data_IF_147070531842
#
_entry.id   IF_147070531842
#
_cell.length_a   1.000
_cell.length_b   1.000
_cell.length_c   1.000
_cell.angle_alpha   90.00
_cell.angle_beta   90.00
_cell.angle_gamma   90.00
#
_symmetry.space_group_name_H-M   'P 1'
#
loop_
_entity.id
_entity.type
_entity.pdbx_description
1 polymer ?
#
# COMPACT_ATOMS: atom_id res chain seq x y z
N UNK A 1 -49.18 59.21 4.79
CA UNK A 1 -49.51 57.61 4.91
C UNK A 1 -48.40 56.99 3.91
N UNK A 2 -47.01 56.32 5.09
CA UNK A 2 -46.05 55.98 4.50
C UNK A 2 -45.91 54.42 4.58
N UNK A 3 -45.71 53.76 3.25
CA UNK A 3 -45.74 52.20 3.51
C UNK A 3 -44.22 51.80 3.09
N UNK A 4 -44.14 51.37 4.20
CA UNK A 4 -42.42 50.72 4.74
C UNK A 4 -42.01 49.44 3.90
N UNK A 5 -41.02 48.60 3.01
CA UNK A 5 -41.05 47.75 2.47
C UNK A 5 -39.79 47.58 3.10
N UNK A 6 -39.78 45.88 4.30
CA UNK A 6 -38.80 45.48 4.40
C UNK A 6 -38.57 44.65 3.31
N UNK A 7 -37.26 44.95 2.84
CA UNK A 7 -36.62 43.43 2.42
C UNK A 7 -34.89 43.97 2.37
N UNK A 8 -34.71 43.19 4.14
CA UNK A 8 -33.27 42.82 4.42
C UNK A 8 -33.31 41.66 4.34
N UNK A 9 -32.16 41.29 3.05
CA UNK A 9 -31.55 40.10 2.78
C UNK A 9 -30.22 40.12 3.56
N UNK A 10 -30.14 39.23 4.70
CA UNK A 10 -29.02 38.73 5.69
C UNK A 10 -28.30 37.87 4.36
N UNK A 11 -26.84 38.42 4.32
CA UNK A 11 -25.84 37.55 3.43
C UNK A 11 -25.22 37.11 4.54
N UNK A 12 -25.44 35.75 4.60
CA UNK A 12 -24.53 34.77 5.77
C UNK A 12 -23.08 34.90 5.09
N UNK A 13 -22.45 35.30 5.67
CA UNK A 13 -20.66 34.95 5.38
C UNK A 13 -20.51 33.96 5.70
N UNK A 14 -20.14 32.67 4.88
CA UNK A 14 -19.54 31.80 5.03
C UNK A 14 -18.33 31.94 5.23
N UNK A 15 -18.07 31.42 6.65
CA UNK A 15 -16.87 31.41 6.89
C UNK A 15 -16.13 29.52 6.25
N UNK A 16 -15.64 30.16 5.40
CA UNK A 16 -14.83 28.90 4.29
C UNK A 16 -13.55 28.73 5.62
N UNK A 17 -13.63 27.42 6.44
CA UNK A 17 -12.25 26.96 7.21
C UNK A 17 -12.02 26.11 6.02
N UNK A 18 -10.19 26.93 6.03
CA UNK A 18 -9.19 26.30 5.24
C UNK A 18 -8.43 25.42 6.01
N UNK A 19 -9.19 24.25 6.30
CA UNK A 19 -8.32 23.37 7.05
C UNK A 19 -6.80 22.94 6.47
N UNK A 20 -5.97 23.47 7.26
CA UNK A 20 -4.76 23.39 7.03
C UNK A 20 -3.80 22.40 6.88
N UNK A 21 -3.63 21.35 6.01
CA UNK A 21 -2.74 19.84 5.54
C UNK A 21 -1.68 20.49 6.12
N UNK A 22 -1.16 19.67 7.25
CA UNK A 22 0.21 19.30 7.53
C UNK A 22 0.60 18.39 6.78
N UNK A 23 1.59 18.78 5.95
CA UNK A 23 2.39 17.82 5.18
C UNK A 23 3.42 16.98 6.00
N UNK A 24 2.86 16.11 6.19
CA UNK A 24 3.99 15.11 6.87
C UNK A 24 4.46 14.57 5.68
N UNK A 25 5.86 14.80 5.82
CA UNK A 25 7.10 13.92 5.49
C UNK A 25 6.61 12.34 4.81
N UNK A 26 6.04 11.69 4.74
CA UNK A 26 5.92 10.32 4.26
C UNK A 26 5.43 10.21 2.65
N UNK A 27 5.68 9.53 2.23
CA UNK A 27 4.61 8.58 1.08
C UNK A 27 3.55 8.63 1.17
N UNK A 28 2.89 9.44 0.20
CA UNK A 28 1.01 9.08 0.58
C UNK A 28 0.43 7.86 0.15
N UNK A 29 -0.68 7.02 1.36
CA UNK A 29 -0.98 6.12 1.26
C UNK A 29 -2.01 6.14 0.49
N UNK A 30 -2.17 5.60 -0.96
CA UNK A 30 -3.30 5.98 -1.85
C UNK A 30 -4.21 5.55 -0.78
N UNK A 31 -5.70 6.46 -0.68
CA UNK A 31 -6.63 6.20 -0.50
C UNK A 31 -7.30 5.14 -1.31
N UNK A 32 -7.27 4.00 -1.24
CA UNK A 32 -8.39 2.82 -2.31
C UNK A 32 -9.86 2.65 -1.23
N UNK A 33 -10.99 3.01 -1.94
CA UNK A 33 -12.16 2.68 -1.17
C UNK A 33 -12.14 0.91 -1.01
N UNK A 34 -12.74 0.86 -0.02
CA UNK A 34 -13.01 -0.32 0.44
C UNK A 34 -13.31 -1.61 -0.57
N UNK A 35 -14.56 -1.08 -1.23
CA UNK A 35 -15.09 -1.76 -2.18
C UNK A 35 -14.02 -2.16 -3.54
N UNK A 36 -13.08 -1.36 -3.17
CA UNK A 36 -12.43 -1.34 -5.04
C UNK A 36 -11.51 -2.31 -5.15
N UNK A 37 -11.39 -3.10 -6.06
CA UNK A 37 -10.00 -4.12 -5.99
C UNK A 37 -8.71 -3.05 -6.32
N UNK A 38 -7.75 -3.85 -5.53
CA UNK A 38 -6.70 -3.33 -5.19
C UNK A 38 -5.71 -4.44 -6.47
N UNK A 39 -4.49 -3.29 -7.14
CA UNK A 39 -3.95 -3.92 -8.17
C UNK A 39 -2.71 -3.83 -7.66
N UNK A 40 -1.46 -4.29 -8.28
CA UNK A 40 -0.22 -4.38 -7.96
C UNK A 40 0.21 -2.97 -8.61
N UNK A 41 0.74 -2.91 -9.71
CA UNK A 41 0.85 -1.59 -10.36
C UNK A 41 0.39 -0.20 -9.96
N UNK A 42 -0.95 -0.40 -9.32
CA UNK A 42 -1.37 0.77 -8.99
C UNK A 42 -1.45 1.40 -7.46
N UNK A 43 -1.29 0.53 -7.16
CA UNK A 43 -1.19 0.83 -5.17
C UNK A 43 0.30 0.12 -4.43
N UNK A 44 0.37 -1.03 -5.34
CA UNK A 44 1.58 -1.97 -4.17
C UNK A 44 2.45 -1.39 -4.63
N UNK A 45 3.15 -1.35 -6.15
CA UNK A 45 4.17 -0.92 -6.41
C UNK A 45 4.70 0.46 -6.01
N UNK A 46 4.38 1.47 -6.03
CA UNK A 46 4.72 2.75 -5.37
C UNK A 46 5.01 2.52 -3.44
N UNK A 47 4.45 1.62 -2.61
CA UNK A 47 4.89 1.00 -1.62
C UNK A 47 6.01 -0.43 -1.71
N UNK A 48 6.05 -0.53 -2.90
CA UNK A 48 7.32 -1.67 -2.70
C UNK A 48 8.16 -0.93 -2.86
N UNK A 49 8.84 0.19 -4.05
CA UNK A 49 9.76 1.40 -4.20
C UNK A 49 10.19 1.96 -2.78
N UNK A 50 8.97 2.51 -2.15
CA UNK A 50 9.34 3.31 -1.43
C UNK A 50 9.78 2.21 0.11
N UNK A 51 9.67 0.98 0.06
CA UNK A 51 9.82 0.70 1.52
C UNK A 51 10.71 -0.80 1.06
N UNK A 52 10.92 -1.42 -0.04
CA UNK A 52 11.64 -2.18 0.10
C UNK A 52 12.69 -2.38 -1.18
N UNK A 53 12.71 -1.18 -2.15
CA UNK A 53 13.77 -1.28 -3.31
C UNK A 53 14.94 -1.36 -3.06
N UNK A 54 15.09 -0.48 -2.12
CA UNK A 54 16.72 -0.52 -1.70
C UNK A 54 17.50 -1.06 -0.93
N UNK A 55 17.33 -2.74 -0.69
CA UNK A 55 17.62 -3.81 -0.32
C UNK A 55 17.22 -4.68 -1.53
N UNK A 56 16.45 -4.23 -2.16
CA UNK A 56 15.82 -5.49 -3.14
C UNK A 56 15.77 -4.99 -4.91
N UNK A 57 16.82 -4.06 -5.08
CA UNK A 57 17.25 -3.67 -6.55
C UNK A 57 18.42 -4.66 -6.80
N UNK A 58 18.19 -4.93 -8.20
CA UNK A 58 19.17 -5.42 -9.32
C UNK A 58 20.30 -5.76 -9.11
N UNK A 59 21.28 -4.24 -8.52
CA UNK A 59 22.94 -4.79 -8.72
C UNK A 59 23.06 -5.24 -7.15
N UNK A 60 22.23 -5.65 -5.99
CA UNK A 60 22.77 -6.02 -5.09
C UNK A 60 21.68 -6.59 -4.54
N UNK A 61 20.71 -7.88 -5.22
CA UNK A 61 19.26 -7.66 -4.47
C UNK A 61 19.69 -8.67 -3.18
N UNK A 62 19.17 -8.34 -2.19
CA UNK A 62 18.95 -9.00 -0.58
C UNK A 62 18.15 -10.24 -0.82
N UNK A 63 18.72 -11.59 -0.27
CA UNK A 63 17.65 -12.98 -0.57
C UNK A 63 17.54 -13.13 -2.30
N UNK A 64 18.26 -12.41 -2.83
CA UNK A 64 18.34 -13.06 -4.82
C UNK A 64 16.94 -12.35 -5.13
N UNK A 65 15.96 -12.03 -4.39
CA UNK A 65 15.12 -10.99 -4.96
C UNK A 65 14.76 -9.55 -5.31
N UNK A 66 14.38 -9.35 -6.62
CA UNK A 66 14.64 -8.00 -7.34
C UNK A 66 13.22 -7.80 -7.36
N UNK A 67 13.19 -6.79 -6.64
CA UNK A 67 11.80 -5.62 -7.15
C UNK A 67 11.75 -4.31 -7.35
N UNK A 68 12.64 -4.36 -8.72
CA UNK A 68 12.79 -3.01 -9.86
C UNK A 68 11.16 -3.10 -10.59
N UNK A 69 10.90 -1.46 -10.40
CA UNK A 69 9.87 -0.80 -11.37
C UNK A 69 9.52 -1.66 -12.25
N UNK A 70 8.14 -1.98 -12.50
CA UNK A 70 7.88 -2.75 -13.47
C UNK A 70 8.08 -4.94 -13.31
N UNK A 71 9.28 -5.06 -12.99
CA UNK A 71 9.37 -6.57 -12.43
C UNK A 71 8.80 -6.78 -11.79
N UNK A 72 8.58 -6.43 -10.17
CA UNK A 72 7.85 -6.92 -9.02
C UNK A 72 7.44 -7.99 -8.62
N UNK A 73 6.09 -7.68 -9.16
CA UNK A 73 5.10 -8.41 -9.81
C UNK A 73 5.50 -10.23 -9.87
N UNK A 74 6.13 -10.33 -11.24
CA UNK A 74 6.29 -11.24 -11.69
C UNK A 74 7.55 -11.78 -10.92
N UNK A 75 8.07 -11.46 -9.70
CA UNK A 75 9.19 -11.65 -8.52
C UNK A 75 8.45 -12.33 -7.65
N UNK A 76 7.42 -11.80 -7.42
CA UNK A 76 6.59 -11.88 -6.12
C UNK A 76 5.38 -12.93 -5.97
N UNK A 77 4.75 -13.16 -6.95
CA UNK A 77 3.43 -13.71 -7.68
C UNK A 77 3.70 -15.40 -7.79
N UNK A 78 2.94 -16.43 -6.98
CA UNK A 78 3.43 -17.50 -7.82
C UNK A 78 4.84 -18.01 -7.60
N UNK A 79 5.24 -17.59 -6.70
CA UNK A 79 7.20 -18.21 -6.93
C UNK A 79 7.57 -18.62 -5.38
N UNK A 80 8.02 -19.54 -5.46
CA UNK A 80 8.62 -20.56 -4.04
C UNK A 80 9.34 -19.51 -3.16
N UNK A 81 9.02 -19.45 -1.93
CA UNK A 81 10.04 -18.56 -0.95
C UNK A 81 11.18 -19.76 -0.69
N UNK A 82 12.70 -18.60 -1.06
CA UNK A 82 13.73 -20.12 -0.71
C UNK A 82 14.40 -20.26 0.47
N UNK A 83 13.64 -18.96 1.76
CA UNK A 83 13.84 -19.49 3.21
C UNK A 83 12.57 -20.38 3.71
N UNK A 84 11.34 -20.29 2.98
CA UNK A 84 10.58 -21.25 3.58
C UNK A 84 9.73 -22.37 2.22
N UNK A 85 10.41 -23.07 1.55
CA UNK A 85 9.80 -23.73 0.36
C UNK A 85 8.28 -24.49 0.10
N UNK A 86 7.94 -24.37 1.53
CA UNK A 86 6.40 -24.38 1.19
C UNK A 86 5.67 -23.28 1.24
N UNK A 87 6.02 -22.11 1.15
CA UNK A 87 5.22 -21.08 1.18
C UNK A 87 5.63 -20.30 -0.57
N UNK A 88 4.79 -19.56 -1.01
CA UNK A 88 5.08 -18.90 -2.00
C UNK A 88 5.22 -17.59 -1.47
N UNK A 89 5.77 -16.80 -2.48
CA UNK A 89 6.40 -15.26 -1.83
C UNK A 89 5.20 -14.44 -1.59
N UNK A 90 3.81 -14.58 -2.59
CA UNK A 90 2.70 -14.66 -2.60
C UNK A 90 1.68 -15.78 -2.93
N UNK A 91 1.13 -15.77 -2.43
CA UNK A 91 0.03 -16.90 -2.85
C UNK A 91 -1.56 -16.32 -2.98
N UNK A 92 -1.67 -16.09 -4.42
CA UNK A 92 -2.96 -15.76 -4.85
C UNK A 92 -4.22 -15.79 -3.72
N UNK A 93 -5.37 -15.17 -3.39
CA UNK A 93 -5.93 -15.63 -2.30
C UNK A 93 -5.78 -15.98 -1.09
N UNK A 94 -4.24 -16.68 -0.47
CA UNK A 94 -3.93 -16.79 0.91
C UNK A 94 -2.88 -16.20 1.10
N UNK A 95 -2.99 -15.70 2.43
CA UNK A 95 -2.65 -14.87 3.55
C UNK A 95 -1.65 -15.62 3.67
N UNK A 96 -1.91 -17.05 4.52
CA UNK A 96 -0.95 -17.56 5.20
C UNK A 96 -0.21 -18.71 4.48
N UNK A 97 -0.36 -18.80 3.48
CA UNK A 97 0.81 -19.47 2.19
C UNK A 97 0.97 -18.72 1.74
N UNK A 98 1.48 -16.98 2.01
CA UNK A 98 2.12 -15.71 1.00
C UNK A 98 3.08 -15.56 2.27
N UNK A 99 4.81 -15.81 1.88
CA UNK A 99 5.75 -15.71 2.90
C UNK A 99 5.79 -14.03 2.68
N UNK A 100 5.85 -13.45 1.93
CA UNK A 100 5.61 -11.36 2.24
C UNK A 100 4.90 -11.37 3.25
N UNK A 101 3.38 -11.76 3.38
CA UNK A 101 2.32 -11.58 4.46
C UNK A 101 3.23 -11.33 6.29
N UNK A 102 4.16 -12.86 6.27
CA UNK A 102 4.46 -12.94 7.27
C UNK A 102 5.77 -12.09 7.48
N UNK A 103 6.23 -11.75 6.78
CA UNK A 103 7.49 -10.61 6.52
C UNK A 103 6.87 -9.21 7.04
N UNK A 104 5.96 -9.01 6.22
CA UNK A 104 5.68 -7.47 6.66
C UNK A 104 4.32 -7.48 7.81
N UNK A 105 4.16 -8.28 8.26
CA UNK A 105 3.36 -9.02 9.84
C UNK A 105 4.35 -8.98 10.72
N UNK A 106 5.95 -9.18 10.36
CA UNK A 106 6.83 -9.41 11.71
C UNK A 106 6.99 -10.66 12.26
N UNK A 107 5.91 -11.67 12.08
CA UNK A 107 6.06 -13.26 12.27
C UNK A 107 6.50 -14.08 11.43
N UNK A 108 7.25 -14.24 10.39
CA UNK A 108 8.34 -14.93 9.94
C UNK A 108 8.88 -15.63 10.60
N UNK A 109 8.95 -16.82 10.84
CA UNK A 109 9.56 -18.16 11.77
C UNK A 109 10.99 -18.28 11.14
N UNK A 110 11.14 -17.97 9.88
CA UNK A 110 12.20 -17.88 9.42
C UNK A 110 12.52 -16.61 8.99
N UNK A 111 13.92 -15.85 9.22
CA UNK A 111 14.67 -14.79 8.55
C UNK A 111 14.18 -13.70 9.34
N UNK A 112 13.90 -12.21 8.95
CA UNK A 112 13.56 -11.08 9.62
C UNK A 112 12.44 -10.59 8.83
N UNK A 113 11.41 -10.16 9.99
CA UNK A 113 10.52 -8.89 9.38
C UNK A 113 11.40 -7.71 8.43
N UNK A 114 10.09 -7.48 7.68
CA UNK A 114 10.21 -6.45 6.48
C UNK A 114 9.40 -5.50 6.66
N UNK A 115 9.75 -4.03 6.16
CA UNK A 115 10.76 -3.77 5.79
C UNK A 115 11.91 -3.58 6.94
N UNK A 116 13.28 -3.20 6.31
CA UNK A 116 14.41 -3.23 7.44
C UNK A 116 14.93 -1.87 7.05
N UNK A 117 15.24 -0.98 7.70
CA UNK A 117 16.65 -0.13 8.11
C UNK A 117 17.84 -0.52 8.40
N UNK A 118 18.72 0.58 8.52
CA UNK A 118 20.01 0.28 8.92
C UNK A 118 20.12 0.58 10.77
N UNK A 119 19.04 0.87 11.00
CA UNK A 119 18.93 1.01 12.32
C UNK A 119 18.43 -0.30 13.28
N UNK A 120 17.42 -1.22 12.41
CA UNK A 120 16.92 -1.79 12.68
C UNK A 120 15.22 -2.54 11.57
N UNK A 121 14.33 -2.75 12.35
CA UNK A 121 13.16 -2.48 11.99
C UNK A 121 12.00 -1.64 11.64
N UNK A 122 11.30 -1.26 10.58
CA UNK A 122 10.57 -0.33 10.30
C UNK A 122 9.36 -1.01 10.18
N UNK A 123 8.63 -0.89 10.54
CA UNK A 123 6.82 -1.51 10.26
C UNK A 123 5.99 -0.95 9.18
N UNK A 124 5.26 -1.43 8.34
CA UNK A 124 4.77 -0.41 7.56
C UNK A 124 3.39 0.10 7.98
N UNK A 125 2.55 1.36 7.94
CA UNK A 125 1.72 1.68 8.80
C UNK A 125 0.00 0.93 8.16
N UNK A 126 -0.77 0.85 9.53
CA UNK A 126 -2.01 0.41 9.34
C UNK A 126 -2.49 0.11 7.96
N UNK A 127 -2.59 1.29 7.37
CA UNK A 127 -3.75 1.18 5.75
C UNK A 127 -2.42 0.77 5.43
N UNK A 128 -0.87 0.38 4.63
CA UNK A 128 -0.35 0.10 3.63
C UNK A 128 -0.62 -1.90 4.00
N UNK A 129 -0.37 -1.86 5.41
CA UNK A 129 -0.53 -3.38 5.55
C UNK A 129 -1.88 -3.64 5.13
N UNK A 130 -3.03 -2.92 5.03
CA UNK A 130 -4.57 -3.23 4.58
C UNK A 130 -4.31 -3.54 3.22
N UNK A 131 -3.79 -2.66 2.51
CA UNK A 131 -3.28 -2.77 1.08
C UNK A 131 -3.06 -4.26 0.87
N UNK A 132 -2.08 -4.32 1.08
CA UNK A 132 -1.54 -5.88 1.40
C UNK A 132 -2.32 -6.76 1.09
N UNK A 133 -3.42 -7.39 2.31
CA UNK A 133 -3.92 -7.70 2.44
C UNK A 133 -5.10 -7.58 1.41
N UNK A 134 -5.56 -7.11 1.19
CA UNK A 134 -6.62 -6.70 0.20
C UNK A 134 -6.00 -7.29 -1.09
N UNK A 135 -5.19 -7.03 -1.61
CA UNK A 135 -4.23 -7.39 -2.32
C UNK A 135 -4.50 -8.84 -2.86
N UNK A 136 -3.76 -9.78 -1.85
CA UNK A 136 -3.22 -10.67 -1.42
C UNK A 136 -5.25 -11.51 -1.77
N UNK A 137 -5.89 -11.16 -0.96
CA UNK A 137 -7.09 -12.02 -0.49
C UNK A 137 -7.73 -11.57 -1.80
N UNK A 138 -7.85 -10.32 -2.44
CA UNK A 138 -8.22 -10.33 -3.15
C UNK A 138 -7.84 -11.32 -5.03
N UNK A 139 -6.72 -11.92 -4.99
CA UNK A 139 -6.38 -12.49 -5.76
C UNK A 139 -4.64 -12.12 -6.64
N UNK A 140 -4.20 -11.39 -5.52
CA UNK A 140 -2.74 -10.59 -5.76
C UNK A 140 -3.09 -10.29 -7.48
N UNK A 141 -3.99 -9.51 -7.86
CA UNK A 141 -3.84 -9.34 -9.40
C UNK A 141 -2.93 -7.93 -10.00
N UNK A 142 -2.20 -7.85 -11.25
CA UNK A 142 -1.56 -7.32 -11.59
C UNK A 142 -1.94 -5.86 -11.91
N UNK A 143 -2.97 -5.98 -12.40
CA UNK A 143 -3.82 -4.23 -12.59
C UNK A 143 -4.97 -4.62 -12.35
N UNK A 144 -5.91 -3.40 -12.26
CA UNK A 144 -7.19 -2.86 -11.90
C UNK A 144 -8.07 -4.16 -13.30
N UNK A 145 -9.04 -4.62 -12.74
CA UNK A 145 -9.65 -5.01 -13.64
C UNK A 145 -10.77 -4.27 -14.09
N UNK A 146 -10.72 -4.02 -15.83
CA UNK A 146 -11.74 -2.77 -16.37
C UNK A 146 -13.58 -3.46 -16.54
N UNK A 147 -13.95 -3.06 -15.96
CA UNK A 147 -16.05 -3.41 -15.89
C UNK A 147 -16.07 -2.46 -17.13
N UNK A 148 -16.46 -3.22 -18.00
CA UNK A 148 -16.95 -2.69 -19.47
C UNK A 148 -18.47 -2.96 -18.92
#
# INVERSE_FOLDING_TARGET
MIRWTKNGSMRRLGLIAVAAAAAGCGTPVPEVPVESTVSYTEHLEPLVIAHCLSCHESEDPKGKLVLDPGEGYAQLVGRKSTQIPELDLVAPGDLEGSYLWHKIEHRSREGKGMPRTLTGVKKLRPAEIDLYRRWIEGGALPYRAISF
#
